data_IF_775459015639
#
_entry.id   IF_775459015639
#
_cell.length_a   1.000
_cell.length_b   1.000
_cell.length_c   1.000
_cell.angle_alpha   90.00
_cell.angle_beta   90.00
_cell.angle_gamma   90.00
#
_symmetry.space_group_name_H-M   'P 1'
#
loop_
_entity.id
_entity.type
_entity.pdbx_description
1 polymer ?
#
# COMPACT_ATOMS: atom_id res chain seq x y z
N UNK A 1 -35.47 6.48 -23.20
CA UNK A 1 -35.70 8.06 -22.86
C UNK A 1 -34.31 8.48 -24.03
N UNK A 2 -34.88 9.41 -25.18
CA UNK A 2 -33.71 10.21 -26.58
C UNK A 2 -33.36 11.35 -25.42
N UNK A 3 -32.05 11.13 -25.99
CA UNK A 3 -30.87 12.43 -25.33
C UNK A 3 -30.15 12.70 -26.50
N UNK A 4 -29.61 13.50 -26.23
CA UNK A 4 -28.47 14.58 -27.54
C UNK A 4 -26.96 14.18 -26.61
N UNK A 5 -26.13 13.49 -26.52
CA UNK A 5 -24.58 13.28 -26.10
C UNK A 5 -23.78 13.43 -26.98
N UNK A 6 -23.35 14.64 -26.89
CA UNK A 6 -22.50 15.66 -27.56
C UNK A 6 -21.29 15.05 -26.98
N UNK A 7 -20.31 14.36 -26.16
CA UNK A 7 -19.23 14.18 -25.69
C UNK A 7 -18.38 15.28 -25.55
N UNK A 8 -17.58 15.36 -25.94
CA UNK A 8 -16.64 16.83 -26.14
C UNK A 8 -17.45 17.87 -27.01
N UNK A 9 -17.48 18.76 -26.56
CA UNK A 9 -17.89 20.60 -27.70
C UNK A 9 -17.05 21.22 -27.32
N UNK A 10 -16.93 21.69 -28.51
CA UNK A 10 -16.17 23.18 -28.74
C UNK A 10 -17.23 25.12 -28.52
N UNK A 11 -16.67 25.52 -28.99
CA UNK A 11 -17.38 26.72 -28.28
C UNK A 11 -18.79 27.09 -29.67
N UNK A 12 -18.68 25.57 -30.68
CA UNK A 12 -19.50 25.87 -31.39
C UNK A 12 -19.91 24.45 -31.92
N UNK A 13 -20.68 23.92 -31.35
CA UNK A 13 -20.79 22.19 -31.94
C UNK A 13 -22.30 21.81 -32.38
N UNK A 14 -22.71 21.11 -33.78
CA UNK A 14 -23.56 21.11 -34.34
C UNK A 14 -24.12 19.54 -34.23
N UNK A 15 -25.39 19.52 -33.85
CA UNK A 15 -25.95 17.88 -34.10
C UNK A 15 -27.06 18.26 -34.85
N UNK A 16 -27.50 17.23 -34.98
CA UNK A 16 -29.17 16.94 -35.75
C UNK A 16 -30.05 15.68 -34.96
N UNK A 17 -31.01 15.87 -34.96
CA UNK A 17 -32.10 15.06 -34.06
C UNK A 17 -33.36 14.51 -35.17
N UNK A 18 -33.21 13.61 -35.12
CA UNK A 18 -34.81 13.07 -35.95
C UNK A 18 -36.01 13.07 -35.55
N UNK A 19 -37.10 13.15 -35.89
CA UNK A 19 -38.22 13.52 -34.94
C UNK A 19 -39.06 12.23 -36.00
N UNK A 20 -39.58 11.17 -35.16
CA UNK A 20 -40.77 10.60 -36.50
C UNK A 20 -42.20 10.13 -35.96
N UNK A 21 -43.29 10.08 -36.79
CA UNK A 21 -43.94 10.29 -36.33
C UNK A 21 -44.71 8.55 -36.54
N UNK A 22 -45.43 8.15 -35.29
CA UNK A 22 -45.49 6.89 -35.42
C UNK A 22 -47.20 7.16 -35.75
N UNK A 23 -47.69 8.14 -35.58
CA UNK A 23 -49.07 8.63 -35.35
C UNK A 23 -49.48 8.27 -36.96
N UNK A 24 -51.40 8.68 -37.42
CA UNK A 24 -51.95 8.70 -38.35
C UNK A 24 -52.66 9.97 -38.68
N UNK A 25 -51.88 10.74 -38.22
CA UNK A 25 -52.37 12.07 -38.26
C UNK A 25 -51.19 13.13 -38.23
N UNK A 26 -50.90 14.15 -39.22
CA UNK A 26 -49.75 15.08 -38.69
C UNK A 26 -49.67 15.89 -37.59
N UNK A 27 -48.23 16.07 -37.24
CA UNK A 27 -47.64 16.16 -35.90
C UNK A 27 -47.23 17.61 -36.11
N UNK A 28 -47.47 18.86 -35.33
CA UNK A 28 -46.57 19.83 -35.71
C UNK A 28 -46.50 20.02 -33.79
N UNK A 29 -44.91 21.35 -34.62
CA UNK A 29 -44.11 21.18 -33.09
C UNK A 29 -43.30 22.53 -33.44
N UNK A 30 -43.41 23.70 -32.32
CA UNK A 30 -42.58 24.63 -32.52
C UNK A 30 -41.23 24.80 -31.48
N UNK A 31 -40.22 25.49 -31.85
CA UNK A 31 -39.18 25.75 -31.39
C UNK A 31 -39.13 26.93 -31.13
N UNK A 32 -38.30 27.23 -29.83
CA UNK A 32 -37.85 28.52 -29.14
C UNK A 32 -36.90 29.08 -29.97
N UNK A 33 -36.73 30.50 -30.42
CA UNK A 33 -35.65 31.05 -30.90
C UNK A 33 -33.90 30.61 -30.93
N UNK A 34 -33.65 30.12 -28.98
CA UNK A 34 -32.48 30.18 -28.43
C UNK A 34 -33.12 29.42 -27.03
N UNK A 35 -32.33 27.94 -26.69
CA UNK A 35 -33.00 27.80 -25.34
C UNK A 35 -31.22 27.91 -24.50
N UNK A 36 -31.32 28.55 -23.11
CA UNK A 36 -30.03 28.51 -22.33
C UNK A 36 -29.49 27.36 -22.16
N UNK A 37 -28.14 27.35 -21.40
CA UNK A 37 -27.57 26.43 -21.67
C UNK A 37 -27.13 26.35 -20.28
N UNK A 38 -27.19 25.45 -19.54
CA UNK A 38 -26.43 25.11 -17.86
C UNK A 38 -25.12 24.78 -17.98
N UNK A 39 -24.75 24.96 -16.89
CA UNK A 39 -23.59 23.97 -16.61
C UNK A 39 -23.45 23.65 -14.92
N UNK A 40 -22.54 22.39 -14.35
CA UNK A 40 -22.09 22.25 -13.60
C UNK A 40 -21.24 22.94 -12.27
N UNK A 41 -21.47 23.57 -11.35
CA UNK A 41 -20.38 24.44 -10.21
C UNK A 41 -20.71 22.83 -9.05
N UNK A 42 -19.37 23.28 -8.38
CA UNK A 42 -19.04 22.91 -6.84
C UNK A 42 -19.20 23.68 -5.91
N UNK A 43 -20.31 23.35 -4.90
CA UNK A 43 -20.26 24.72 -4.25
C UNK A 43 -19.21 24.15 -2.99
N UNK A 44 -18.87 25.31 -1.88
CA UNK A 44 -17.87 25.15 -0.75
C UNK A 44 -18.13 23.73 0.17
N UNK A 45 -18.90 23.42 0.14
CA UNK A 45 -19.81 22.48 0.85
C UNK A 45 -19.72 20.25 -0.14
N UNK A 46 -19.01 20.85 -1.41
CA UNK A 46 -18.73 19.78 -2.10
C UNK A 46 -20.48 19.51 -3.03
N UNK A 47 -21.61 20.48 -2.49
CA UNK A 47 -22.56 20.23 -3.21
C UNK A 47 -22.36 20.43 -4.80
N UNK A 48 -23.16 19.87 -5.64
CA UNK A 48 -23.40 20.04 -7.16
C UNK A 48 -24.82 21.05 -7.14
N UNK A 49 -24.67 22.39 -7.94
CA UNK A 49 -25.56 22.75 -8.73
C UNK A 49 -25.50 22.99 -9.95
N UNK A 50 -26.55 22.94 -10.91
CA UNK A 50 -26.80 24.05 -12.02
C UNK A 50 -26.88 25.02 -11.90
N UNK A 51 -25.91 26.01 -12.99
CA UNK A 51 -25.82 27.41 -13.44
C UNK A 51 -26.21 27.75 -14.50
N UNK A 52 -26.92 29.02 -14.75
CA UNK A 52 -26.71 29.18 -16.27
C UNK A 52 -25.14 29.64 -16.78
N UNK A 53 -24.70 29.22 -17.77
CA UNK A 53 -23.86 29.27 -18.52
C UNK A 53 -23.68 30.96 -19.57
N UNK A 54 -23.41 32.03 -18.57
CA UNK A 54 -24.09 32.80 -19.36
C UNK A 54 -23.23 33.39 -20.46
N UNK A 55 -24.45 33.88 -21.51
CA UNK A 55 -24.17 34.00 -23.20
C UNK A 55 -24.16 32.39 -23.85
N UNK A 56 -24.33 31.49 -23.24
CA UNK A 56 -24.15 30.25 -23.76
C UNK A 56 -25.69 29.66 -24.14
N UNK A 57 -25.51 29.26 -25.76
CA UNK A 57 -27.27 28.45 -26.10
C UNK A 57 -27.37 28.10 -27.03
N UNK A 58 -28.48 27.35 -27.04
CA UNK A 58 -28.70 26.11 -28.39
C UNK A 58 -29.73 27.03 -29.55
N UNK A 59 -29.44 26.94 -30.63
CA UNK A 59 -30.57 27.19 -31.57
C UNK A 59 -30.64 26.31 -32.25
N UNK A 60 -31.42 26.28 -33.15
CA UNK A 60 -32.19 25.47 -34.49
C UNK A 60 -32.75 25.91 -35.74
N UNK A 61 -31.90 25.35 -36.60
CA UNK A 61 -32.19 25.67 -38.06
C UNK A 61 -33.67 26.01 -38.14
N UNK A 62 -34.89 25.60 -37.79
CA UNK A 62 -36.36 25.72 -37.75
C UNK A 62 -36.71 25.96 -36.44
N UNK A 63 -37.76 26.79 -36.62
CA UNK A 63 -38.57 27.48 -35.66
C UNK A 63 -40.15 26.48 -35.60
N UNK A 64 -40.22 26.14 -36.51
CA UNK A 64 -41.97 25.55 -36.64
C UNK A 64 -41.38 24.04 -37.00
N UNK A 65 -42.14 22.95 -36.86
CA UNK A 65 -41.83 21.75 -37.98
C UNK A 65 -42.98 20.94 -37.70
N UNK A 66 -43.23 20.35 -38.86
CA UNK A 66 -43.95 19.16 -39.43
C UNK A 66 -43.86 18.05 -39.55
N UNK A 67 -44.07 17.22 -39.34
CA UNK A 67 -43.69 15.73 -38.88
C UNK A 67 -45.09 14.97 -40.09
N UNK A 68 -44.95 14.85 -40.94
CA UNK A 68 -45.78 13.59 -41.42
C UNK A 68 -46.57 12.62 -40.86
N UNK A 69 -47.60 12.05 -41.01
CA UNK A 69 -47.96 10.93 -40.36
C UNK A 69 -47.52 9.64 -41.04
N UNK A 70 -46.85 8.70 -40.47
CA UNK A 70 -45.90 7.83 -40.61
C UNK A 70 -44.07 8.17 -40.72
N UNK A 71 -44.07 9.57 -41.14
CA UNK A 71 -42.98 9.93 -41.54
C UNK A 71 -41.87 10.53 -40.75
N UNK A 72 -41.10 10.84 -41.16
CA UNK A 72 -39.76 12.04 -40.55
C UNK A 72 -38.89 13.04 -40.74
N UNK A 73 -38.90 13.98 -39.83
CA UNK A 73 -38.10 15.10 -40.16
C UNK A 73 -37.17 15.74 -39.37
N UNK A 74 -35.68 15.98 -39.71
CA UNK A 74 -34.54 16.13 -39.21
C UNK A 74 -35.07 17.42 -38.67
N UNK A 75 -34.38 18.04 -37.64
CA UNK A 75 -34.08 19.44 -36.97
C UNK A 75 -32.67 19.67 -36.72
N UNK A 76 -31.65 20.57 -37.39
CA UNK A 76 -30.56 20.40 -36.66
C UNK A 76 -30.50 21.90 -35.46
N UNK A 77 -29.85 21.42 -34.88
CA UNK A 77 -29.32 22.23 -33.49
C UNK A 77 -27.68 22.73 -33.42
N UNK A 78 -27.56 23.85 -32.84
CA UNK A 78 -26.30 24.33 -32.67
C UNK A 78 -25.99 24.83 -30.97
N UNK A 79 -25.04 24.47 -30.46
CA UNK A 79 -24.49 24.53 -29.71
C UNK A 79 -23.96 25.78 -29.69
N UNK A 80 -23.89 26.80 -28.53
CA UNK A 80 -22.66 27.89 -28.66
C UNK A 80 -22.68 28.00 -27.45
N UNK A 81 -20.82 27.84 -27.01
CA UNK A 81 -20.09 28.70 -25.95
C UNK A 81 -19.71 29.85 -25.93
N UNK A 82 -19.32 30.75 -25.10
CA UNK A 82 -18.84 32.02 -25.19
C UNK A 82 -16.79 31.37 -25.30
N UNK A 83 -16.61 32.20 -25.86
CA UNK A 83 -14.47 31.58 -25.90
C UNK A 83 -14.35 31.81 -24.42
N UNK A 84 -14.93 32.74 -23.43
CA UNK A 84 -14.09 33.23 -22.66
C UNK A 84 -14.98 32.26 -21.26
N UNK A 85 -15.46 31.23 -21.84
CA UNK A 85 -15.95 30.30 -20.78
C UNK A 85 -15.24 29.53 -19.95
N UNK A 86 -15.08 29.30 -19.17
CA UNK A 86 -14.35 27.71 -18.52
C UNK A 86 -14.64 26.92 -18.84
N UNK A 87 -13.32 25.91 -19.01
CA UNK A 87 -13.23 24.24 -19.68
C UNK A 87 -13.17 23.54 -18.32
N UNK A 88 -13.44 22.28 -18.87
CA UNK A 88 -13.69 21.08 -18.04
C UNK A 88 -14.95 21.42 -17.71
N UNK A 89 -15.72 21.76 -17.91
CA UNK A 89 -17.02 21.38 -17.33
C UNK A 89 -18.21 20.99 -18.44
N UNK A 90 -19.10 20.15 -17.46
CA UNK A 90 -20.58 19.96 -18.14
C UNK A 90 -21.06 20.68 -18.56
N UNK A 91 -22.05 20.92 -19.63
CA UNK A 91 -22.92 21.79 -20.43
C UNK A 91 -23.94 20.98 -20.43
N UNK A 92 -25.29 21.47 -20.19
CA UNK A 92 -26.73 20.90 -20.16
C UNK A 92 -27.72 21.97 -20.77
N UNK A 93 -28.54 21.54 -22.00
CA UNK A 93 -29.67 21.76 -21.94
C UNK A 93 -31.12 21.40 -22.43
N UNK A 94 -32.21 21.63 -21.69
CA UNK A 94 -33.52 21.04 -21.87
C UNK A 94 -34.28 21.55 -23.37
N UNK A 95 -33.74 20.73 -24.32
CA UNK A 95 -34.81 21.23 -26.11
C UNK A 95 -36.13 21.13 -26.00
N UNK A 96 -37.04 22.10 -25.63
CA UNK A 96 -38.31 21.95 -25.87
C UNK A 96 -38.66 21.63 -27.21
N UNK A 97 -39.67 21.17 -27.08
CA UNK A 97 -40.72 20.55 -28.67
C UNK A 97 -42.22 21.29 -28.58
N UNK A 98 -43.07 22.06 -28.47
CA UNK A 98 -43.97 22.51 -28.28
C UNK A 98 -44.75 22.25 -29.07
N UNK A 99 -46.33 21.33 -28.31
CA UNK A 99 -47.15 21.09 -29.80
C UNK A 99 -47.82 20.45 -28.99
N UNK A 100 -49.09 19.83 -30.07
CA UNK A 100 -50.69 18.62 -29.16
C UNK A 100 -49.89 18.00 -27.83
N UNK A 101 -48.97 17.39 -28.11
CA UNK A 101 -47.60 16.51 -26.91
C UNK A 101 -46.51 17.25 -26.98
N UNK A 102 -46.54 18.08 -25.62
CA UNK A 102 -44.90 18.42 -25.93
C UNK A 102 -43.96 17.56 -25.27
N UNK A 103 -42.86 18.09 -25.89
CA UNK A 103 -41.92 16.85 -25.85
C UNK A 103 -40.40 17.70 -25.54
N UNK A 104 -39.72 17.04 -24.28
CA UNK A 104 -37.95 17.52 -24.39
C UNK A 104 -37.40 16.73 -24.15
N UNK A 105 -36.10 16.94 -24.75
CA UNK A 105 -34.95 16.24 -25.00
C UNK A 105 -33.49 16.71 -23.83
N UNK A 106 -33.19 15.85 -23.08
CA UNK A 106 -32.18 16.64 -22.96
C UNK A 106 -30.63 16.42 -23.52
N UNK A 107 -29.92 17.62 -23.55
CA UNK A 107 -28.76 17.41 -23.87
C UNK A 107 -27.60 17.44 -23.09
N UNK A 108 -26.49 17.06 -23.49
CA UNK A 108 -25.12 16.98 -22.18
C UNK A 108 -24.12 16.67 -23.66
N UNK A 109 -23.22 17.68 -22.83
CA UNK A 109 -21.92 17.56 -23.37
C UNK A 109 -20.63 18.33 -22.20
N UNK A 110 -19.82 17.59 -22.39
CA UNK A 110 -18.51 18.37 -22.00
C UNK A 110 -17.68 19.22 -22.92
N UNK A 111 -17.38 20.67 -22.48
CA UNK A 111 -16.75 21.62 -22.37
C UNK A 111 -15.81 22.06 -21.97
N UNK A 112 -14.31 21.12 -22.69
CA UNK A 112 -13.03 21.38 -22.80
C UNK A 112 -12.15 20.18 -23.29
N UNK A 113 -10.96 19.49 -22.57
CA UNK A 113 -10.26 18.70 -22.83
C UNK A 113 -11.06 17.11 -22.14
N UNK A 114 -12.17 16.27 -22.09
CA UNK A 114 -12.30 15.06 -21.66
C UNK A 114 -11.22 14.34 -21.26
N UNK A 115 -10.05 14.10 -22.11
CA UNK A 115 -9.09 12.84 -22.19
C UNK A 115 -8.02 13.91 -21.27
N UNK A 116 -8.04 14.94 -21.20
CA UNK A 116 -6.65 15.60 -20.64
C UNK A 116 -6.92 16.33 -18.84
N UNK A 117 -8.23 16.35 -18.97
CA UNK A 117 -8.65 17.53 -17.92
C UNK A 117 -8.75 16.87 -16.55
N UNK A 118 -8.33 15.56 -16.59
CA UNK A 118 -8.09 14.76 -15.10
C UNK A 118 -7.32 13.62 -15.19
N UNK A 119 -6.68 13.10 -14.29
CA UNK A 119 -5.44 11.90 -14.31
C UNK A 119 -6.64 10.71 -14.02
N UNK A 120 -5.62 9.70 -14.78
CA UNK A 120 -7.06 8.41 -14.52
C UNK A 120 -6.23 7.94 -12.91
N UNK A 121 -5.32 7.72 -12.63
CA UNK A 121 -4.70 7.26 -11.59
C UNK A 121 -4.01 8.78 -10.60
N UNK A 122 -4.75 8.73 -9.58
CA UNK A 122 -4.22 9.63 -8.34
C UNK A 122 -2.61 9.32 -8.99
N UNK A 123 -2.15 10.88 -8.20
CA UNK A 123 -0.46 10.51 -7.38
C UNK A 123 -0.31 9.49 -6.63
N UNK A 124 1.06 9.41 -6.50
CA UNK A 124 1.37 8.67 -5.72
C UNK A 124 1.12 9.69 -3.92
N UNK A 125 0.96 8.72 -2.91
CA UNK A 125 0.26 9.07 -1.26
C UNK A 125 1.43 10.11 -1.04
N UNK A 126 2.57 10.25 -1.49
CA UNK A 126 3.48 11.43 -1.35
C UNK A 126 3.95 12.24 -2.25
N UNK A 127 2.99 12.30 -2.87
CA UNK A 127 3.15 13.39 -4.00
C UNK A 127 2.09 14.97 -4.08
N UNK A 128 2.52 15.73 -3.91
CA UNK A 128 1.56 17.12 -3.36
C UNK A 128 0.96 16.82 -5.03
N UNK A 129 -0.61 17.25 -4.56
CA UNK A 129 -1.56 17.07 -5.08
C UNK A 129 -2.44 15.60 -5.51
N UNK A 130 -2.10 14.39 -4.61
CA UNK A 130 -2.68 13.25 -4.55
C UNK A 130 -4.07 13.75 -3.74
N UNK A 131 -5.26 13.11 -4.36
CA UNK A 131 -6.54 13.28 -3.89
C UNK A 131 -6.65 12.87 -3.06
N UNK A 132 -6.70 11.33 -3.14
CA UNK A 132 -7.64 10.35 -2.32
C UNK A 132 -6.86 10.03 -1.11
N UNK A 133 -5.54 9.88 -0.71
CA UNK A 133 -5.31 10.51 0.82
C UNK A 133 -5.96 11.28 1.61
N UNK A 134 -6.27 12.29 1.07
CA UNK A 134 -6.91 13.60 1.84
C UNK A 134 -8.23 12.99 2.10
N UNK A 135 -9.39 12.38 0.98
CA UNK A 135 -10.40 11.69 1.39
C UNK A 135 -10.61 10.94 2.38
N UNK A 136 -9.14 10.12 2.33
CA UNK A 136 -9.50 8.87 3.53
C UNK A 136 -8.91 8.94 4.53
N UNK A 137 -9.44 10.32 4.83
CA UNK A 137 -8.63 10.82 6.27
C UNK A 137 -6.69 10.34 6.61
N UNK A 138 -6.45 10.63 5.64
CA UNK A 138 -4.74 10.34 5.38
C UNK A 138 -4.45 9.34 5.39
N UNK A 139 -5.18 8.08 5.36
CA UNK A 139 -4.75 6.62 5.05
C UNK A 139 -3.90 6.87 2.99
N UNK A 140 -3.42 6.53 3.06
CA UNK A 140 -2.40 6.54 1.57
C UNK A 140 -2.60 5.88 0.28
N UNK A 141 -3.32 6.38 -0.14
CA UNK A 141 -3.32 5.79 -1.61
C UNK A 141 -2.91 6.20 -2.96
N UNK A 142 -2.66 4.93 -3.58
CA UNK A 142 -1.50 4.88 -4.93
C UNK A 142 -0.26 5.14 -4.38
N UNK A 143 -0.05 3.95 -3.35
CA UNK A 143 0.87 3.03 -2.36
C UNK A 143 1.34 2.70 -2.56
N UNK A 144 1.89 1.34 -2.26
CA UNK A 144 2.55 0.05 -1.75
C UNK A 144 1.83 -0.58 -0.26
N UNK A 145 1.21 -1.31 -0.44
CA UNK A 145 1.31 -2.38 1.16
C UNK A 145 2.35 -3.32 1.02
N UNK A 146 2.28 -3.97 1.96
CA UNK A 146 3.25 -5.16 2.63
C UNK A 146 1.98 -5.95 3.55
N UNK A 147 1.66 -7.19 3.43
CA UNK A 147 0.90 -7.83 4.27
C UNK A 147 -0.32 -6.86 4.23
N UNK A 148 -0.76 -6.83 5.73
CA UNK A 148 -2.09 -6.17 6.33
C UNK A 148 -1.15 -4.54 6.30
N UNK A 149 -0.08 -3.98 6.04
CA UNK A 149 0.42 -2.58 6.39
C UNK A 149 0.51 -2.29 5.39
N UNK A 150 0.85 -0.37 5.05
CA UNK A 150 1.61 0.67 4.08
C UNK A 150 2.96 0.67 4.16
N UNK A 151 3.68 -0.21 3.44
CA UNK A 151 4.79 0.02 3.68
C UNK A 151 5.51 1.59 3.39
N UNK A 152 7.16 1.79 3.93
CA UNK A 152 7.05 3.27 4.31
C UNK A 152 6.41 4.60 5.08
N UNK A 153 4.83 3.99 5.20
CA UNK A 153 3.80 4.50 6.42
C UNK A 153 4.45 4.71 7.72
N UNK A 154 4.93 6.08 7.92
CA UNK A 154 4.49 6.58 9.53
C UNK A 154 3.55 6.78 9.86
N UNK A 155 2.36 6.32 10.98
CA UNK A 155 1.59 6.16 11.50
C UNK A 155 1.67 7.57 12.31
N UNK A 156 2.62 8.16 12.47
CA UNK A 156 2.57 9.36 14.20
C UNK A 156 2.43 11.00 13.15
N UNK A 157 3.49 11.07 11.88
CA UNK A 157 3.51 11.95 11.04
C UNK A 157 2.79 11.50 9.51
N UNK A 158 1.77 10.24 9.73
CA UNK A 158 0.51 10.47 8.55
C UNK A 158 0.79 10.38 7.38
N UNK A 159 2.33 10.43 7.41
CA UNK A 159 2.74 10.52 5.47
C UNK A 159 3.64 9.11 5.31
N UNK A 160 4.29 8.93 3.86
CA UNK A 160 4.55 7.98 3.11
C UNK A 160 5.74 8.06 2.93
N UNK A 161 6.85 7.98 3.20
CA UNK A 161 8.70 7.84 2.61
C UNK A 161 8.74 6.88 1.54
N UNK A 162 8.36 7.45 0.56
CA UNK A 162 9.10 6.59 -0.24
C UNK A 162 10.70 5.86 -0.61
N UNK A 163 11.48 6.12 0.09
CA UNK A 163 12.63 5.47 0.29
C UNK A 163 12.81 4.26 1.06
N UNK A 164 11.78 4.32 2.01
CA UNK A 164 11.67 3.08 3.02
C UNK A 164 10.65 2.36 2.45
N UNK A 165 9.84 2.17 1.57
CA UNK A 165 9.05 1.22 0.98
C UNK A 165 9.61 0.19 0.47
N UNK A 166 9.64 -1.26 1.22
CA UNK A 166 10.43 -2.43 1.51
C UNK A 166 9.77 -3.79 1.63
N UNK A 167 9.78 -4.72 1.30
CA UNK A 167 9.31 -5.86 1.56
C UNK A 167 10.39 -6.93 2.00
N UNK A 168 10.36 -8.01 2.64
CA UNK A 168 10.82 -9.20 2.86
C UNK A 168 9.92 -10.80 2.52
N UNK A 169 10.04 -11.62 1.62
CA UNK A 169 9.44 -12.49 1.19
C UNK A 169 9.95 -14.04 1.89
N UNK A 170 10.57 -13.37 3.38
CA UNK A 170 11.00 -14.46 3.97
C UNK A 170 9.80 -15.96 4.74
N UNK A 171 9.27 -15.56 4.24
CA UNK A 171 7.74 -16.32 4.68
C UNK A 171 7.16 -16.60 6.35
N UNK A 172 7.90 -15.19 7.12
CA UNK A 172 7.66 -15.26 8.69
C UNK A 172 5.84 -14.72 8.47
N UNK A 173 5.68 -14.18 7.58
CA UNK A 173 3.82 -13.89 7.76
C UNK A 173 3.52 -12.09 7.44
N UNK A 174 5.11 -11.66 7.93
CA UNK A 174 5.05 -10.13 7.79
C UNK A 174 5.26 -9.74 6.49
N UNK A 175 5.28 -8.91 5.78
CA UNK A 175 5.80 -7.83 4.33
C UNK A 175 6.56 -8.86 3.27
N UNK A 176 6.08 -10.22 3.60
CA UNK A 176 6.11 -11.06 2.91
C UNK A 176 5.94 -10.77 1.25
N UNK A 177 4.90 -9.86 0.61
CA UNK A 177 4.84 -9.29 -0.42
C UNK A 177 4.55 -7.93 -1.07
N UNK A 178 5.03 -7.44 -1.84
CA UNK A 178 4.97 -6.20 -2.06
C UNK A 178 3.14 -5.92 -2.97
N UNK A 179 2.54 -5.35 -2.54
CA UNK A 179 1.22 -4.51 -3.04
C UNK A 179 1.03 -3.38 -3.13
N UNK A 180 0.38 -2.66 -4.63
CA UNK A 180 0.18 -1.61 -5.24
C UNK A 180 -1.44 -1.65 -4.47
N UNK A 181 -1.69 -0.50 -4.03
CA UNK A 181 -2.69 0.30 -3.53
C UNK A 181 -2.73 1.48 -4.98
N UNK A 182 -4.29 1.41 -5.29
CA UNK A 182 -4.16 2.33 -6.78
C UNK A 182 -5.70 3.24 -6.75
N UNK A 183 -5.33 4.50 -6.02
CA UNK A 183 -6.16 5.62 -6.58
C UNK A 183 -6.85 5.74 -7.87
N UNK A 184 -8.09 5.12 -8.09
CA UNK A 184 -8.32 5.75 -9.62
C UNK A 184 -9.53 6.68 -9.60
N UNK A 185 -8.96 7.79 -9.89
CA UNK A 185 -9.68 9.12 -10.54
C UNK A 185 -11.02 8.84 -11.36
N UNK A 186 -10.47 8.14 -12.64
CA UNK A 186 -11.38 7.40 -13.33
C UNK A 186 -11.47 6.31 -13.86
N UNK A 187 -12.66 5.68 -14.51
CA UNK A 187 -12.34 4.52 -15.26
C UNK A 187 -11.42 3.78 -16.24
N UNK A 188 -10.99 3.27 -16.31
CA UNK A 188 -10.32 2.25 -17.37
C UNK A 188 -10.72 1.49 -18.02
N UNK A 189 -10.41 0.97 -19.83
CA UNK A 189 -10.25 0.13 -20.17
C UNK A 189 -9.64 -1.12 -20.08
N UNK A 190 -8.18 -0.73 -19.38
CA UNK A 190 -7.15 -1.45 -18.99
C UNK A 190 -6.36 -1.24 -18.18
N UNK A 191 -6.07 -1.86 -17.01
CA UNK A 191 -5.04 -1.41 -15.89
C UNK A 191 -4.06 -3.18 -15.98
N UNK A 192 -2.81 -2.28 -16.31
CA UNK A 192 -1.50 -3.54 -16.07
C UNK A 192 -0.57 -3.04 -15.02
N UNK A 193 -0.26 -4.32 -14.18
CA UNK A 193 0.94 -3.54 -13.49
C UNK A 193 2.18 -4.43 -14.16
N UNK A 194 3.59 -3.58 -14.11
CA UNK A 194 4.83 -5.16 -14.34
C UNK A 194 5.38 -4.14 -13.23
N UNK A 195 6.48 -5.23 -13.15
CA UNK A 195 7.06 -5.31 -12.14
C UNK A 195 8.90 -4.72 -12.82
N UNK A 196 9.43 -3.60 -12.51
CA UNK A 196 10.61 -3.32 -13.26
C UNK A 196 12.18 -3.08 -12.63
N UNK A 197 12.83 -3.81 -12.83
CA UNK A 197 14.52 -3.73 -12.61
C UNK A 197 14.65 -2.40 -12.30
N UNK A 198 16.00 -2.08 -11.62
CA UNK A 198 16.39 -0.97 -11.82
C UNK A 198 16.79 -0.46 -13.05
N UNK A 199 17.05 -1.26 -14.19
CA UNK A 199 17.37 -0.92 -15.49
C UNK A 199 16.39 -0.12 -16.21
N UNK A 200 14.72 -0.38 -15.89
CA UNK A 200 13.62 -0.29 -16.11
C UNK A 200 12.87 -1.46 -16.97
N UNK A 201 13.72 -2.73 -16.79
CA UNK A 201 13.25 -4.12 -18.13
C UNK A 201 12.35 -4.40 -17.46
N UNK A 202 11.11 -5.19 -17.82
CA UNK A 202 10.41 -6.15 -17.08
C UNK A 202 10.66 -7.07 -16.70
N UNK A 203 10.57 -7.59 -15.41
CA UNK A 203 10.69 -8.80 -14.85
C UNK A 203 9.61 -9.48 -14.75
N UNK A 204 8.56 -8.64 -13.92
CA UNK A 204 7.44 -9.46 -13.99
C UNK A 204 5.90 -8.90 -14.42
N UNK A 205 5.48 -8.97 -14.93
CA UNK A 205 3.75 -8.58 -15.01
C UNK A 205 3.16 -9.11 -13.58
N UNK A 206 2.69 -8.83 -12.36
CA UNK A 206 1.71 -9.30 -11.78
C UNK A 206 0.41 -8.84 -11.80
N UNK A 207 -0.25 -8.18 -12.55
CA UNK A 207 -1.74 -7.88 -12.67
C UNK A 207 -1.94 -7.30 -14.38
N UNK A 208 -3.17 -7.65 -14.81
CA UNK A 208 -3.61 -6.81 -16.09
C UNK A 208 -5.23 -7.24 -15.85
N UNK A 209 -6.29 -5.84 -15.95
CA UNK A 209 -7.83 -5.88 -15.69
C UNK A 209 -8.18 -5.40 -16.68
N UNK A 210 -9.60 -6.03 -17.43
CA UNK A 210 -10.16 -4.56 -18.05
C UNK A 210 -11.31 -4.19 -17.55
N UNK A 211 -11.70 -3.46 -17.80
CA UNK A 211 -12.86 -2.85 -17.27
C UNK A 211 -12.96 -1.90 -16.49
N UNK A 212 -12.16 -1.40 -15.44
CA UNK A 212 -11.68 -0.81 -14.05
C UNK A 212 -12.56 0.20 -14.06
N UNK A 213 -13.61 0.07 -12.98
CA UNK A 213 -13.99 1.02 -12.44
C UNK A 213 -13.59 2.48 -11.59
N UNK A 214 -14.20 3.41 -11.59
CA UNK A 214 -13.42 4.88 -10.65
C UNK A 214 -13.90 4.11 -9.30
N UNK A 215 -14.86 3.51 -9.17
CA UNK A 215 -14.87 3.67 -7.64
C UNK A 215 -15.64 2.36 -7.79
N UNK A 216 -15.49 0.77 -6.64
CA UNK A 216 -15.81 -0.20 -6.67
C UNK A 216 -17.26 0.51 -5.37
N UNK A 217 -18.37 0.12 -5.64
CA UNK A 217 -19.60 0.05 -4.57
C UNK A 217 -19.29 -1.35 -3.32
N UNK A 218 -19.30 -0.38 -2.02
CA UNK A 218 -19.14 -2.29 -1.10
C UNK A 218 -20.39 -2.51 -0.66
N UNK A 219 -21.51 -1.40 -0.39
CA UNK A 219 -22.61 -1.64 -0.41
C UNK A 219 -23.63 -0.96 -0.85
N UNK A 220 -25.12 -1.11 -0.78
CA UNK A 220 -26.28 -0.34 -1.07
C UNK A 220 -26.79 0.82 -0.52
N UNK A 221 -25.83 1.76 0.25
CA UNK A 221 -25.67 2.68 0.56
C UNK A 221 -24.82 3.63 0.18
N UNK A 222 -24.22 2.94 -0.97
CA UNK A 222 -23.29 3.94 -2.11
C UNK A 222 -21.90 4.08 -1.17
N UNK A 223 -21.62 3.63 0.22
CA UNK A 223 -20.36 3.80 0.43
C UNK A 223 -18.93 3.17 -1.21
N UNK A 224 -18.16 3.74 -1.02
CA UNK A 224 -17.35 4.03 -2.32
C UNK A 224 -15.79 3.43 -1.25
N UNK A 225 -15.21 2.99 -2.39
CA UNK A 225 -13.69 2.65 -1.31
C UNK A 225 -12.63 2.76 -3.01
N UNK A 226 -11.43 3.20 -2.91
CA UNK A 226 -10.62 3.49 -3.87
C UNK A 226 -10.26 1.79 -3.79
N UNK A 227 -9.85 1.44 -5.12
CA UNK A 227 -9.94 0.31 -6.11
C UNK A 227 -8.53 -0.35 -5.65
N UNK A 228 -8.41 -1.21 -4.40
CA UNK A 228 -7.06 -1.52 -5.02
C UNK A 228 -7.16 -3.26 -5.96
N UNK A 229 -6.35 -2.77 -6.83
CA UNK A 229 -6.11 -3.94 -8.06
C UNK A 229 -5.88 -5.16 -7.70
N UNK A 230 -5.97 -5.84 -6.06
CA UNK A 230 -5.63 -7.02 -5.34
C UNK A 230 -6.84 -7.48 -4.17
N UNK A 231 -7.70 -6.59 -4.65
CA UNK A 231 -8.90 -6.93 -3.66
C UNK A 231 -9.74 -8.08 -4.43
N UNK A 232 -9.05 -9.25 -4.33
CA UNK A 232 -9.57 -10.76 -5.37
C UNK A 232 -9.99 -11.48 -4.24
N UNK A 233 -9.39 -11.30 -2.89
CA UNK A 233 -9.56 -12.31 -1.78
C UNK A 233 -8.79 -13.77 -2.09
N UNK A 234 -8.24 -13.83 -3.25
CA UNK A 234 -7.02 -15.08 -3.66
C UNK A 234 -5.49 -14.36 -3.66
N UNK A 235 -4.89 -14.82 -2.95
CA UNK A 235 -3.60 -15.14 -2.63
C UNK A 235 -2.94 -15.06 -4.09
N UNK A 236 -2.17 -13.89 -4.65
CA UNK A 236 -1.36 -14.54 -5.79
C UNK A 236 -1.89 -13.66 -7.10
N UNK A 237 -2.61 -12.77 -6.81
CA UNK A 237 -3.55 -11.85 -7.78
C UNK A 237 -3.26 -10.34 -7.67
N UNK A 238 -2.04 -10.01 -8.50
CA UNK A 238 -1.47 -8.53 -8.05
C UNK A 238 -0.27 -8.36 -7.35
N UNK A 239 -0.47 -9.11 -6.43
CA UNK A 239 0.94 -8.89 -5.29
C UNK A 239 2.39 -9.65 -6.29
N UNK A 240 3.32 -8.84 -5.64
CA UNK A 240 4.72 -9.49 -6.04
C UNK A 240 5.62 -10.01 -4.81
N UNK A 241 6.03 -10.98 -5.05
CA UNK A 241 6.15 -12.22 -3.91
C UNK A 241 8.29 -12.13 -4.44
N UNK A 242 8.66 -11.28 -4.95
CA UNK A 242 9.72 -11.22 -5.32
C UNK A 242 10.59 -11.91 -6.10
N UNK A 243 9.57 -12.54 -6.77
CA UNK A 243 10.25 -13.76 -8.25
C UNK A 243 9.98 -13.19 -9.39
N UNK A 244 10.44 -13.58 -10.47
CA UNK A 244 10.94 -13.13 -11.54
C UNK A 244 10.43 -15.29 -12.19
N UNK A 245 9.33 -14.99 -13.64
CA UNK A 245 10.04 -16.16 -14.29
C UNK A 245 11.24 -16.87 -14.98
N UNK A 246 11.74 -17.35 -14.47
CA UNK A 246 12.77 -17.83 -15.96
C UNK A 246 12.61 -19.23 -16.31
N UNK A 247 12.66 -18.72 -17.84
CA UNK A 247 12.06 -19.48 -19.33
C UNK A 247 13.32 -20.33 -19.18
N UNK A 248 14.49 -20.67 -18.88
CA UNK A 248 15.47 -21.72 -18.69
C UNK A 248 14.83 -22.98 -17.91
N UNK A 249 14.29 -22.26 -17.00
CA UNK A 249 13.77 -23.59 -15.43
C UNK A 249 12.81 -23.94 -16.14
N UNK A 250 11.90 -23.10 -16.68
CA UNK A 250 10.42 -22.72 -16.64
C UNK A 250 9.32 -22.70 -14.60
N UNK A 251 10.34 -22.05 -13.98
CA UNK A 251 10.15 -21.88 -12.39
C UNK A 251 10.02 -20.60 -12.16
N UNK A 252 9.33 -20.25 -10.83
CA UNK A 252 9.72 -18.41 -10.81
C UNK A 252 10.87 -19.11 -9.52
N UNK A 253 12.05 -17.79 -9.52
CA UNK A 253 12.93 -17.95 -8.78
C UNK A 253 12.84 -16.44 -8.48
N UNK A 254 13.70 -16.39 -7.01
CA UNK A 254 13.79 -15.06 -6.33
C UNK A 254 15.05 -14.09 -7.05
N UNK A 255 14.27 -12.55 -6.94
CA UNK A 255 15.45 -11.81 -7.78
C UNK A 255 16.61 -12.02 -6.88
N UNK A 256 17.28 -10.80 -7.35
CA UNK A 256 18.28 -10.69 -6.47
C UNK A 256 17.92 -9.16 -5.45
N UNK A 257 18.51 -8.75 -4.08
CA UNK A 257 18.26 -8.18 -3.25
C UNK A 257 18.47 -6.29 -4.12
N UNK A 258 17.73 -5.06 -3.98
CA UNK A 258 17.38 -4.11 -4.64
C UNK A 258 16.49 -3.43 -4.97
N UNK A 259 16.87 -1.65 -5.96
CA UNK A 259 15.53 -1.66 -5.69
C UNK A 259 14.57 -1.91 -7.07
N UNK A 260 13.33 -2.01 -7.61
CA UNK A 260 12.21 -2.22 -8.27
C UNK A 260 11.27 -1.02 -8.05
N UNK A 261 10.48 -1.34 -9.44
CA UNK A 261 9.84 -0.30 -9.29
C UNK A 261 8.12 -1.16 -10.09
N UNK A 262 6.96 -1.15 -9.20
CA UNK A 262 5.88 -0.94 -9.63
C UNK A 262 5.35 -0.42 -10.81
N UNK A 263 5.19 -0.41 -11.84
CA UNK A 263 4.91 0.56 -13.16
C UNK A 263 2.95 -0.25 -13.56
N UNK A 264 2.63 1.10 -13.08
CA UNK A 264 0.65 0.81 -13.37
C UNK A 264 0.64 2.13 -14.57
N UNK A 265 0.20 1.14 -15.41
CA UNK A 265 -0.43 1.48 -17.15
C UNK A 265 -1.51 1.27 -17.03
N UNK A 266 -2.56 2.64 -17.12
CA UNK A 266 -3.81 2.98 -17.21
C UNK A 266 -4.05 3.14 -18.74
N UNK A 267 -5.48 2.74 -19.38
CA UNK A 267 -5.93 3.07 -21.13
C UNK A 267 -6.97 3.46 -20.37
N UNK A 268 -7.81 4.78 -21.26
CA UNK A 268 -8.90 5.33 -20.66
C UNK A 268 -9.40 4.85 -21.87
N UNK A 269 -11.21 4.62 -21.33
CA UNK A 269 -11.87 4.45 -22.18
C UNK A 269 -12.23 5.29 -23.84
N UNK A 270 -12.38 4.68 -24.95
CA UNK A 270 -12.72 5.79 -25.81
C UNK A 270 -11.18 6.71 -26.54
N UNK A 271 -9.54 6.74 -25.86
CA UNK A 271 -8.52 7.15 -26.15
C UNK A 271 -7.64 5.91 -26.49
N UNK A 272 -6.25 6.29 -27.28
CA UNK A 272 -5.14 5.52 -27.30
C UNK A 272 -4.36 6.09 -25.95
N UNK A 273 -4.78 6.99 -25.14
CA UNK A 273 -4.14 7.63 -24.04
C UNK A 273 -3.78 6.47 -22.98
N UNK A 274 -2.40 6.27 -22.80
CA UNK A 274 -2.25 5.50 -21.66
C UNK A 274 -1.22 6.30 -20.37
N UNK A 275 -1.72 6.38 -19.52
CA UNK A 275 -1.34 6.93 -18.30
C UNK A 275 -0.45 6.44 -17.41
N UNK A 276 0.79 6.22 -17.24
CA UNK A 276 1.53 5.43 -16.32
C UNK A 276 1.87 6.17 -14.81
N UNK A 277 1.86 5.13 -13.47
CA UNK A 277 2.56 5.84 -12.14
C UNK A 277 3.20 4.87 -11.99
N UNK A 278 4.34 4.69 -11.41
CA UNK A 278 5.23 4.23 -11.01
C UNK A 278 5.70 4.29 -9.29
N UNK A 279 5.66 3.20 -8.91
CA UNK A 279 5.53 3.37 -7.46
C UNK A 279 7.19 2.56 -7.05
N UNK A 280 7.67 3.50 -6.27
CA UNK A 280 8.83 2.78 -5.75
C UNK A 280 8.78 1.22 -4.52
N UNK A 281 9.76 0.31 -4.76
CA UNK A 281 9.94 -1.16 -4.11
C UNK A 281 11.30 -0.94 -3.80
N UNK A 282 11.44 -1.53 -2.34
CA UNK A 282 13.14 -2.15 -2.29
C UNK A 282 12.49 -4.02 -1.67
N UNK A 283 13.33 -5.13 -2.29
CA UNK A 283 13.47 -5.93 -2.26
C UNK A 283 14.57 -6.47 -1.13
N UNK A 284 14.23 -6.49 -0.10
CA UNK A 284 15.26 -6.50 1.32
C UNK A 284 15.17 -8.15 1.56
N UNK A 285 16.15 -8.95 1.60
CA UNK A 285 16.35 -10.63 2.07
C UNK A 285 16.67 -10.49 3.46
N UNK A 286 17.76 -9.41 3.55
CA UNK A 286 19.10 -9.49 4.67
C UNK A 286 18.34 -9.02 5.90
N UNK A 287 18.75 -9.22 7.15
CA UNK A 287 18.35 -8.85 8.26
C UNK A 287 19.41 -7.45 8.70
N UNK A 288 19.15 -6.26 9.83
CA UNK A 288 20.18 -5.63 9.81
C UNK A 288 21.11 -5.90 10.73
N UNK A 289 22.24 -5.11 10.00
CA UNK A 289 23.44 -5.59 11.18
C UNK A 289 22.89 -4.23 12.37
N UNK A 290 23.13 -5.19 13.98
CA UNK A 290 22.54 -4.19 14.62
C UNK A 290 23.96 -4.81 15.70
N UNK A 291 24.63 -3.78 16.25
CA UNK A 291 25.50 -3.54 17.48
C UNK A 291 25.51 -2.94 18.79
N UNK A 292 25.49 -2.84 20.11
CA UNK A 292 25.65 -2.81 21.31
C UNK A 292 26.71 -2.28 21.06
N UNK A 293 27.16 -0.83 21.60
CA UNK A 293 28.31 -0.15 21.51
C UNK A 293 28.11 0.04 23.22
N UNK A 294 27.47 0.58 23.94
CA UNK A 294 27.03 0.69 25.35
C UNK A 294 26.32 0.25 25.79
N UNK A 295 26.20 -0.25 27.30
CA UNK A 295 24.92 -0.55 28.39
C UNK A 295 25.66 -0.27 29.66
N UNK A 296 24.78 1.13 30.24
CA UNK A 296 25.10 1.34 31.48
C UNK A 296 23.75 1.52 32.55
N UNK A 297 24.08 1.15 33.12
CA UNK A 297 22.66 1.53 34.54
C UNK A 297 23.07 2.34 35.62
N UNK A 298 22.06 3.13 35.72
CA UNK A 298 22.71 3.88 36.71
C UNK A 298 21.41 4.82 37.31
N UNK A 299 20.43 5.02 38.64
CA UNK A 299 19.46 5.09 39.57
C UNK A 299 18.22 4.56 38.77
N UNK A 300 18.58 2.99 38.45
CA UNK A 300 17.33 2.07 37.85
C UNK A 300 16.99 2.36 36.66
N UNK A 301 17.86 3.80 35.73
CA UNK A 301 17.32 3.60 34.39
C UNK A 301 18.88 3.22 33.46
N UNK A 302 18.46 2.53 32.15
CA UNK A 302 19.54 1.51 31.35
C UNK A 302 19.58 2.58 30.44
N UNK A 303 20.52 3.30 30.01
CA UNK A 303 21.37 3.89 29.55
C UNK A 303 21.91 3.41 28.08
N UNK A 304 21.51 2.74 27.30
CA UNK A 304 22.30 2.00 25.77
C UNK A 304 22.08 2.83 24.66
N UNK A 305 23.36 2.39 24.10
CA UNK A 305 23.58 2.93 22.42
C UNK A 305 23.98 1.86 21.66
N UNK A 306 23.59 1.90 20.71
CA UNK A 306 24.02 0.71 19.58
C UNK A 306 23.94 1.58 17.94
N UNK A 307 24.90 1.21 17.44
CA UNK A 307 24.75 1.06 15.72
C UNK A 307 24.04 -0.12 14.92
N UNK A 308 23.01 0.54 14.37
CA UNK A 308 22.35 -0.01 13.23
C UNK A 308 22.14 0.41 11.65
N UNK A 309 22.34 -0.72 10.69
CA UNK A 309 22.46 -0.36 9.26
C UNK A 309 21.58 -1.62 8.48
N UNK A 310 20.84 -0.77 7.71
CA UNK A 310 20.13 -1.56 6.81
C UNK A 310 20.09 -1.16 5.27
N UNK A 311 20.20 -1.92 4.07
CA UNK A 311 19.92 -1.94 2.98
C UNK A 311 18.10 -0.64 2.52
N UNK A 312 17.32 -1.34 3.45
CA UNK A 312 15.92 -0.31 3.59
C UNK A 312 15.74 0.13 4.51
N UNK A 313 16.90 0.64 5.21
CA UNK A 313 17.13 1.50 6.34
C UNK A 313 16.34 0.83 7.90
N UNK A 314 16.75 1.71 8.47
CA UNK A 314 16.47 0.81 10.06
C UNK A 314 14.85 1.60 10.84
N UNK A 315 13.87 1.05 11.22
CA UNK A 315 13.34 1.43 12.09
C UNK A 315 13.56 2.41 13.64
N UNK A 316 13.39 3.14 13.71
CA UNK A 316 13.98 4.13 14.76
C UNK A 316 13.35 3.49 16.35
N UNK A 317 12.30 2.59 16.03
CA UNK A 317 12.15 1.63 17.60
C UNK A 317 12.80 0.35 17.80
N UNK A 318 13.28 -0.10 18.62
CA UNK A 318 13.64 -1.13 19.17
C UNK A 318 13.49 -1.78 20.18
N UNK A 319 13.10 -3.18 20.56
CA UNK A 319 12.79 -3.69 21.70
C UNK A 319 14.37 -4.19 22.14
N UNK A 320 13.94 -4.01 24.13
CA UNK A 320 15.06 -4.37 24.80
C UNK A 320 14.43 -5.51 25.99
N UNK A 321 15.45 -6.47 26.13
CA UNK A 321 14.76 -7.33 27.00
C UNK A 321 16.32 -6.89 28.01
N UNK A 322 15.94 -7.47 28.73
CA UNK A 322 17.12 -7.60 30.36
C UNK A 322 16.61 -8.91 31.02
N UNK A 323 17.97 -9.60 30.97
CA UNK A 323 17.60 -11.14 31.82
C UNK A 323 16.48 -11.74 31.13
N UNK A 324 16.11 -11.57 29.88
CA UNK A 324 14.78 -12.77 29.17
C UNK A 324 13.61 -11.48 29.38
N UNK A 325 13.62 -10.83 30.23
CA UNK A 325 12.35 -10.14 30.65
C UNK A 325 12.07 -8.71 29.74
N UNK A 326 11.70 -8.55 29.19
CA UNK A 326 11.04 -7.31 28.45
C UNK A 326 10.94 -6.03 28.78
N UNK A 327 11.42 -5.10 28.85
CA UNK A 327 11.93 -3.56 29.14
C UNK A 327 10.94 -2.54 28.75
N UNK A 328 11.57 -2.90 27.15
CA UNK A 328 11.15 -2.34 26.16
C UNK A 328 10.19 -2.70 24.71
N UNK A 329 9.19 -2.46 24.08
CA UNK A 329 8.74 -3.30 23.33
C UNK A 329 8.62 -1.93 22.04
N UNK A 330 8.90 -2.46 20.66
CA UNK A 330 8.43 -1.58 19.44
C UNK A 330 6.93 -0.74 19.41
N UNK A 331 6.97 0.12 20.55
CA UNK A 331 5.40 0.71 21.00
C UNK A 331 5.86 1.81 19.81
N UNK A 332 5.02 2.73 19.14
CA UNK A 332 4.60 3.99 18.00
C UNK A 332 5.39 4.90 19.41
N UNK A 333 6.06 5.72 19.43
CA UNK A 333 6.61 6.84 20.30
C UNK A 333 8.13 6.57 21.08
N UNK A 334 8.23 5.42 21.14
CA UNK A 334 9.36 5.38 21.57
C UNK A 334 10.38 4.95 21.13
N UNK A 335 10.91 6.07 20.71
CA UNK A 335 11.70 6.06 19.13
C UNK A 335 13.57 6.16 19.50
N UNK A 336 14.40 5.64 19.35
CA UNK A 336 15.59 6.05 19.80
C UNK A 336 16.00 6.60 19.06
N UNK A 337 16.84 7.90 19.75
CA UNK A 337 17.83 8.89 19.21
C UNK A 337 18.62 8.72 18.68
N UNK A 338 18.67 8.89 16.81
CA UNK A 338 19.80 8.88 16.55
C UNK A 338 20.89 10.02 16.52
N UNK A 339 22.07 9.95 16.64
CA UNK A 339 23.12 10.99 16.21
C UNK A 339 24.13 10.51 15.06
N UNK A 340 23.68 11.58 14.48
CA UNK A 340 24.19 12.02 12.91
C UNK A 340 26.04 12.14 13.09
N UNK A 341 26.50 12.58 13.89
CA UNK A 341 27.63 12.76 14.14
C UNK A 341 28.63 10.99 14.46
N UNK A 342 28.15 10.36 15.39
CA UNK A 342 28.40 8.77 15.60
C UNK A 342 27.72 8.09 14.93
N UNK A 343 26.65 7.95 14.66
CA UNK A 343 25.96 6.79 13.75
C UNK A 343 25.42 6.02 14.87
N UNK A 344 25.07 6.57 16.51
CA UNK A 344 24.71 5.68 17.01
C UNK A 344 23.26 6.16 17.35
N UNK A 345 22.24 4.88 17.39
CA UNK A 345 21.14 4.97 18.10
C UNK A 345 21.38 5.36 19.72
N UNK A 346 20.73 5.81 20.54
CA UNK A 346 20.38 5.97 21.76
C UNK A 346 19.00 5.76 22.83
N UNK A 347 18.78 5.25 23.85
CA UNK A 347 17.92 4.58 24.05
C UNK A 347 18.12 4.94 25.90
N UNK A 348 17.04 5.48 26.28
CA UNK A 348 16.97 5.68 28.12
C UNK A 348 15.40 4.78 28.49
N UNK A 349 15.39 3.86 29.26
CA UNK A 349 14.11 3.13 29.80
C UNK A 349 14.56 2.92 30.72
N UNK A 350 13.24 2.47 31.98
CA UNK A 350 13.64 2.39 33.28
C UNK A 350 13.71 0.24 33.12
N UNK A 351 14.42 0.01 33.98
CA UNK A 351 14.71 -1.61 34.17
C UNK A 351 14.87 -1.42 35.76
N UNK A 352 14.05 -2.97 35.77
CA UNK A 352 13.40 -3.79 36.80
C UNK A 352 14.14 -5.11 37.27
N UNK A 353 14.54 -5.54 36.57
CA UNK A 353 15.22 -7.17 36.36
C UNK A 353 16.20 -6.90 36.33
N UNK A 354 17.62 -5.85 36.01
CA UNK A 354 18.92 -5.60 36.25
C UNK A 354 19.19 -5.95 37.57
N UNK A 355 20.24 -7.04 38.04
CA UNK A 355 21.00 -7.32 38.99
C UNK A 355 22.13 -6.84 39.18
N UNK A 356 21.94 -5.54 40.13
CA UNK A 356 23.60 -4.56 40.52
C UNK A 356 24.51 -5.94 40.87
N UNK A 357 25.62 -5.71 40.44
CA UNK A 357 27.05 -6.25 40.35
C UNK A 357 26.72 -7.88 40.22
N UNK A 358 26.23 -8.19 39.59
CA UNK A 358 25.66 -9.42 38.97
C UNK A 358 26.34 -9.37 37.17
N UNK A 359 25.91 -10.77 36.47
CA UNK A 359 26.07 -10.98 35.23
C UNK A 359 24.45 -10.71 34.74
N UNK A 360 24.43 -9.79 33.68
CA UNK A 360 23.08 -9.48 32.92
C UNK A 360 23.25 -9.50 31.67
N UNK A 361 21.91 -10.50 31.16
CA UNK A 361 21.98 -9.80 29.39
C UNK A 361 21.28 -9.11 28.96
N UNK A 362 21.51 -8.23 28.35
CA UNK A 362 20.90 -6.95 27.79
C UNK A 362 20.68 -7.41 26.44
N UNK A 363 19.79 -8.08 26.01
CA UNK A 363 19.28 -8.10 24.03
C UNK A 363 18.38 -7.12 23.64
N UNK A 364 18.84 -6.50 22.45
CA UNK A 364 18.57 -5.57 22.19
C UNK A 364 18.41 -6.22 20.50
N UNK A 365 16.36 -5.56 19.86
CA UNK A 365 15.97 -5.82 18.54
C UNK A 365 16.24 -5.25 18.06
N UNK A 366 16.07 -4.76 17.11
CA UNK A 366 15.94 -4.07 16.02
C UNK A 366 15.20 -4.61 14.34
N UNK A 367 14.50 -3.70 13.63
CA UNK A 367 13.99 -3.97 12.52
C UNK A 367 14.31 -3.12 11.62
N UNK A 368 14.63 -3.57 10.14
CA UNK A 368 14.64 -2.94 9.07
C UNK A 368 13.17 -2.58 8.75
N UNK A 369 12.89 -1.83 7.65
CA UNK A 369 11.46 -1.18 7.13
C UNK A 369 10.76 -2.50 6.38
N UNK A 370 11.93 -3.51 6.05
CA UNK A 370 11.15 -4.80 5.26
C UNK A 370 10.52 -5.58 6.23
N UNK A 371 10.92 -5.33 8.04
CA UNK A 371 10.80 -5.77 8.71
C UNK A 371 11.62 -7.25 9.32
N UNK A 372 12.37 -7.30 8.09
CA UNK A 372 13.64 -8.35 8.97
C UNK A 372 14.53 -7.63 10.59
N UNK A 373 14.49 -8.79 11.33
CA UNK A 373 14.52 -8.58 12.16
C UNK A 373 16.29 -9.11 13.18
N UNK A 374 16.90 -8.29 13.69
CA UNK A 374 17.88 -8.93 14.45
C UNK A 374 18.28 -8.17 15.49
N UNK A 375 18.69 -9.32 16.59
CA UNK A 375 19.00 -9.40 18.09
C UNK A 375 20.55 -9.25 18.68
N UNK A 376 21.35 -7.88 18.53
CA UNK A 376 22.36 -8.03 19.70
C UNK A 376 22.08 -8.59 21.03
N UNK A 377 22.94 -8.89 21.68
CA UNK A 377 22.91 -9.29 23.16
C UNK A 377 24.32 -8.97 24.09
N UNK A 378 24.19 -8.19 24.84
CA UNK A 378 25.64 -7.26 25.48
C UNK A 378 25.24 -8.27 26.72
N UNK A 379 26.46 -8.25 27.61
CA UNK A 379 26.65 -9.26 28.65
C UNK A 379 27.32 -8.40 29.60
N UNK A 380 26.79 -7.58 30.65
CA UNK A 380 26.77 -6.63 31.64
C UNK A 380 27.80 -7.58 33.52
N UNK A 381 28.86 -7.39 33.63
CA UNK A 381 29.54 -7.56 34.78
C UNK A 381 29.93 -9.15 35.35
N UNK A 382 29.97 -9.88 33.12
CA UNK A 382 30.15 -10.92 33.36
C UNK A 382 31.96 -11.57 33.59
N UNK A 383 31.99 -11.75 35.01
CA UNK A 383 33.19 -12.92 35.99
C UNK A 383 33.57 -14.33 35.10
N UNK A 384 34.66 -14.14 33.76
CA UNK A 384 34.83 -15.38 33.32
C UNK A 384 35.44 -16.29 34.25
N UNK A 385 35.41 -16.71 35.61
CA UNK A 385 36.32 -17.00 36.75
C UNK A 385 36.07 -18.80 35.66
N UNK A 386 34.40 -19.58 35.11
CA UNK A 386 34.59 -20.32 34.44
C UNK A 386 34.61 -20.40 33.13
N UNK A 387 34.99 -21.32 32.34
CA UNK A 387 35.16 -21.42 31.11
C UNK A 387 33.94 -21.13 30.15
N UNK A 388 33.26 -21.41 31.01
CA UNK A 388 31.32 -20.93 30.27
C UNK A 388 30.63 -20.59 31.06
N UNK A 389 29.74 -19.20 30.94
CA UNK A 389 28.38 -19.37 31.87
C UNK A 389 27.29 -19.33 30.88
N UNK A 390 26.08 -19.55 31.84
CA UNK A 390 24.94 -19.60 30.73
C UNK A 390 24.41 -18.49 31.44
N UNK A 391 23.41 -17.54 30.40
CA UNK A 391 22.68 -16.81 30.93
C UNK A 391 21.44 -17.21 30.88
N UNK A 392 20.66 -18.24 30.24
CA UNK A 392 19.41 -18.04 30.53
C UNK A 392 19.19 -19.77 30.92
N UNK A 393 20.22 -20.65 31.49
CA UNK A 393 19.87 -22.26 32.36
C UNK A 393 20.84 -22.14 33.81
N UNK A 394 20.03 -22.38 34.70
CA UNK A 394 20.88 -22.80 35.92
C UNK A 394 20.94 -24.35 36.25
N UNK A 395 21.84 -24.81 36.90
CA UNK A 395 21.95 -25.97 37.55
C UNK A 395 20.95 -26.66 37.57
N UNK A 396 20.11 -27.62 37.38
CA UNK A 396 18.81 -28.41 37.79
C UNK A 396 17.62 -27.45 37.10
N UNK A 397 17.25 -26.50 36.23
CA UNK A 397 16.20 -25.86 36.23
C UNK A 397 15.45 -26.27 34.85
N UNK A 398 14.23 -26.21 34.51
CA UNK A 398 13.82 -26.73 33.40
C UNK A 398 13.73 -25.48 32.37
N UNK A 399 14.06 -26.23 31.35
CA UNK A 399 14.21 -24.88 30.01
C UNK A 399 12.61 -24.73 29.32
N UNK A 400 12.09 -23.74 29.00
CA UNK A 400 11.32 -23.43 28.85
C UNK A 400 11.33 -23.60 26.82
N UNK A 401 10.99 -24.48 26.28
CA UNK A 401 10.87 -25.22 25.02
C UNK A 401 9.91 -23.97 24.25
N UNK A 402 11.04 -22.87 23.65
CA UNK A 402 10.34 -22.43 22.60
C UNK A 402 9.92 -22.85 21.66
N UNK A 403 8.04 -23.29 21.08
CA UNK A 403 7.50 -23.48 20.07
C UNK A 403 7.75 -22.86 19.20
N UNK A 404 8.52 -22.91 17.81
CA UNK A 404 8.03 -22.82 16.93
C UNK A 404 7.23 -22.85 16.39
N UNK A 405 5.98 -21.50 16.10
CA UNK A 405 4.40 -22.07 15.41
C UNK A 405 4.48 -21.31 14.48
N UNK A 406 4.49 -22.62 13.37
CA UNK A 406 4.45 -21.91 12.03
C UNK A 406 2.75 -22.18 11.75
N UNK A 407 2.53 -20.76 11.22
CA UNK A 407 0.88 -20.17 11.17
C UNK A 407 0.56 -21.38 10.11
N UNK A 408 -0.17 -22.54 10.08
CA UNK A 408 -0.79 -22.79 9.05
C UNK A 408 -1.89 -21.70 8.61
N UNK A 409 -2.01 -22.01 7.04
CA UNK A 409 -3.26 -20.95 6.73
C UNK A 409 -4.59 -21.54 7.06
N UNK A 410 -4.42 -22.78 7.41
CA UNK A 410 -5.80 -23.34 8.21
C UNK A 410 -6.20 -23.25 9.43
N UNK A 411 -6.98 -22.44 9.66
CA UNK A 411 -7.24 -22.22 11.27
C UNK A 411 -8.17 -23.22 11.23
N UNK A 412 -7.74 -24.38 12.90
CA UNK A 412 -8.89 -25.34 13.54
C UNK A 412 -9.81 -25.12 13.72
N UNK A 413 -11.28 -24.72 13.70
CA UNK A 413 -12.13 -24.23 14.36
C UNK A 413 -12.92 -25.10 15.18
N UNK A 414 -12.22 -26.38 15.09
CA UNK A 414 -12.62 -27.27 16.15
C UNK A 414 -11.40 -27.16 17.25
N UNK A 415 -10.14 -26.82 16.99
CA UNK A 415 -9.43 -26.97 18.38
C UNK A 415 -9.60 -25.50 18.46
N UNK A 416 -9.86 -24.65 18.22
CA UNK A 416 -9.95 -23.33 18.30
C UNK A 416 -8.02 -22.51 18.23
N UNK A 417 -7.31 -23.35 17.76
CA UNK A 417 -5.70 -22.73 17.83
C UNK A 417 -5.59 -22.95 15.87
N UNK A 418 -4.44 -22.58 15.66
CA UNK A 418 -3.61 -23.41 14.54
C UNK A 418 -2.70 -24.39 14.84
N UNK A 419 -2.60 -25.00 14.19
CA UNK A 419 -2.14 -26.46 14.64
C UNK A 419 -1.08 -26.96 13.37
N UNK A 420 -0.06 -26.24 13.57
CA UNK A 420 1.05 -27.31 13.16
C UNK A 420 2.44 -26.66 14.04
N UNK A 421 2.41 -27.59 14.76
CA UNK A 421 3.76 -27.37 15.98
C UNK A 421 5.09 -28.68 15.02
N UNK A 422 5.63 -27.61 14.30
CA UNK A 422 6.73 -28.34 13.35
C UNK A 422 8.20 -28.66 14.13
N UNK A 423 8.38 -28.01 14.99
CA UNK A 423 9.52 -27.77 15.70
C UNK A 423 9.55 -27.51 17.07
N UNK A 424 9.91 -28.20 18.01
CA UNK A 424 10.40 -27.98 19.28
C UNK A 424 11.98 -27.55 19.48
N UNK A 425 12.41 -26.24 19.47
CA UNK A 425 13.44 -25.35 19.92
C UNK A 425 14.12 -25.01 21.47
N UNK A 426 14.89 -25.25 21.80
CA UNK A 426 15.60 -24.77 23.05
C UNK A 426 16.86 -23.73 22.89
N UNK A 427 16.03 -23.12 22.83
CA UNK A 427 17.72 -21.60 22.74
C UNK A 427 18.26 -21.87 24.10
N UNK A 428 19.49 -22.11 23.90
CA UNK A 428 20.76 -21.87 24.81
C UNK A 428 21.76 -21.01 24.62
N UNK A 429 21.58 -19.71 25.67
CA UNK A 429 22.76 -18.62 25.23
C UNK A 429 23.67 -18.55 26.60
N UNK A 430 24.63 -17.53 26.35
CA UNK A 430 25.57 -17.57 27.53
C UNK A 430 27.07 -16.82 27.03
N UNK A 431 28.19 -16.97 27.60
CA UNK A 431 29.35 -15.93 26.96
C UNK A 431 30.60 -17.53 27.90
N UNK A 432 31.33 -17.50 26.79
CA UNK A 432 32.80 -18.19 27.10
C UNK A 432 33.45 -16.97 27.38
N UNK A 433 34.76 -18.22 27.85
CA UNK A 433 36.10 -17.50 27.87
C UNK A 433 36.72 -17.49 26.90
N UNK A 434 37.67 -16.82 26.15
CA UNK A 434 38.37 -16.41 25.22
C UNK A 434 39.19 -17.35 25.04
N UNK A 435 39.27 -17.93 25.80
CA UNK A 435 39.93 -19.21 25.85
C UNK A 435 39.21 -20.79 25.27
N UNK A 436 38.19 -20.72 25.35
CA UNK A 436 37.10 -21.77 24.61
C UNK A 436 37.21 -21.32 23.07
N UNK A 437 37.78 -22.59 22.46
CA UNK A 437 38.02 -22.49 21.05
C UNK A 437 36.20 -23.28 20.21
N UNK A 438 35.63 -24.24 21.13
CA UNK A 438 34.54 -24.93 20.57
C UNK A 438 33.87 -25.14 21.72
N UNK A 439 32.71 -25.13 21.75
CA UNK A 439 31.67 -25.84 22.66
C UNK A 439 30.54 -26.46 21.93
N UNK A 440 29.78 -27.56 23.03
CA UNK A 440 28.77 -28.28 22.19
C UNK A 440 28.25 -28.51 23.16
N UNK A 441 26.96 -28.58 23.12
CA UNK A 441 25.92 -28.83 23.71
C UNK A 441 25.21 -29.79 23.27
N UNK A 442 25.08 -31.46 23.61
CA UNK A 442 24.34 -32.82 23.71
C UNK A 442 24.97 -32.87 22.02
N UNK A 443 26.12 -32.57 21.84
CA UNK A 443 27.03 -32.80 20.44
C UNK A 443 26.60 -32.01 19.36
N UNK A 444 25.79 -30.88 19.33
CA UNK A 444 25.41 -29.97 18.26
C UNK A 444 26.61 -28.55 18.76
N UNK A 445 26.80 -28.18 18.14
CA UNK A 445 28.57 -27.23 18.37
C UNK A 445 27.09 -25.96 18.23
N UNK A 446 28.06 -24.81 19.18
CA UNK A 446 27.34 -23.46 19.65
C UNK A 446 28.40 -22.34 18.84
N UNK A 447 27.49 -21.51 18.24
CA UNK A 447 28.26 -20.27 17.33
C UNK A 447 28.63 -19.53 18.48
N UNK A 448 29.85 -18.99 17.98
CA UNK A 448 30.13 -17.41 18.64
C UNK A 448 30.28 -16.50 18.21
N UNK A 449 29.59 -15.42 19.05
CA UNK A 449 29.92 -13.29 18.46
C UNK A 449 31.65 -13.05 18.54
N UNK A 450 31.37 -12.02 18.26
CA UNK A 450 32.48 -11.18 18.66
C UNK A 450 33.16 -11.02 20.31
N UNK A 451 31.97 -11.16 21.18
CA UNK A 451 32.39 -11.39 22.56
C UNK A 451 32.95 -12.06 22.93
N UNK A 452 32.39 -13.52 22.37
CA UNK A 452 32.60 -14.84 22.85
C UNK A 452 31.16 -15.02 23.46
N UNK A 453 30.22 -14.26 23.36
CA UNK A 453 28.93 -14.88 23.63
C UNK A 453 28.56 -16.23 22.90
N UNK A 454 27.63 -17.00 23.22
CA UNK A 454 27.06 -18.08 21.98
C UNK A 454 25.98 -18.26 22.46
N UNK A 455 25.03 -18.87 21.28
CA UNK A 455 24.00 -19.47 21.06
C UNK A 455 23.53 -20.50 20.54
N UNK A 456 22.78 -21.53 20.79
CA UNK A 456 22.16 -22.36 20.02
C UNK A 456 21.33 -22.64 20.33
N UNK A 457 20.43 -22.98 19.06
CA UNK A 457 19.31 -23.81 18.95
C UNK A 457 19.27 -25.17 19.31
N UNK A 458 18.84 -26.14 20.04
CA UNK A 458 18.37 -27.53 20.27
C UNK A 458 17.53 -28.08 19.92
N UNK A 459 17.14 -28.71 18.58
CA UNK A 459 15.78 -29.46 18.32
C UNK A 459 15.12 -30.38 19.74
N UNK A 460 14.55 -30.15 20.36
CA UNK A 460 13.81 -30.93 21.39
C UNK A 460 12.99 -31.57 20.93
N UNK A 461 12.53 -33.15 20.76
CA UNK A 461 11.84 -33.94 20.24
C UNK A 461 11.13 -34.48 21.97
N UNK A 462 11.57 -34.86 22.78
CA UNK A 462 11.23 -35.48 24.03
C UNK A 462 12.33 -34.95 25.13
N UNK A 463 11.58 -35.04 26.51
CA UNK A 463 11.88 -34.37 27.73
C UNK A 463 13.44 -34.94 27.96
N UNK A 464 14.83 -34.43 27.73
CA UNK A 464 16.18 -34.84 28.31
C UNK A 464 17.17 -34.15 28.75
N UNK A 465 18.10 -34.87 29.37
CA UNK A 465 18.99 -33.69 29.84
C UNK A 465 19.88 -33.45 29.07
N UNK A 466 20.23 -32.11 30.06
CA UNK A 466 21.57 -31.38 28.52
C UNK A 466 22.57 -32.04 29.43
N UNK A 467 23.82 -31.83 28.10
CA UNK A 467 25.19 -32.38 28.13
C UNK A 467 25.67 -31.24 27.68
N UNK A 468 26.91 -30.89 28.84
CA UNK A 468 27.95 -30.09 28.19
C UNK A 468 29.45 -30.99 28.04
N UNK A 469 29.91 -30.46 26.51
CA UNK A 469 31.07 -31.42 26.44
C UNK A 469 32.23 -29.91 25.72
#
# INVERSE_FOLDING_TARGET
>A
MASVALKEVGNTTGFTMTLTNYGTAVAGYTLPASVPVYTDVTGQDGSYAMELLSGASVTFDKTAVTVPAGGTVQVTGTLIIPANAAKNHYVEAFLPFDGDVDLSLPLMGFYGDWYGCQRIIDLPAWDDGNIMTDYYENLPVTTVAAGDSYAGFDTESMTTDPDHIAFSPNGDGDFDAAQPIVGMLRSATEVTVDVLDENGQVVRQINHRENVAKYLAIDANESRSPISLLSSGTAGDGTWDGTRYDIATGEYVMCDEGQYTLRIRARMPGSDRVETTLLPVKLDLTAPQVHITSAAVDDGMLYLTYTAQDYSGILNTAAVFVNGQEELDFVPGNDAAYNEETGEYSVVLPVETYQDGQMNEIALTCMDYAFNGTTDILYTNARLDAAVMFSNINNDDSLTVLRDISYSADYDYVAESYVNITDCVAQIRGIASSSVRRLTVNGQEASFDERNGFRLALSVEEPGLITLH
#
